data_IF_227449070813
#
_entry.id   IF_227449070813
#
_cell.length_a   1.000
_cell.length_b   1.000
_cell.length_c   1.000
_cell.angle_alpha   90.00
_cell.angle_beta   90.00
_cell.angle_gamma   90.00
#
_symmetry.space_group_name_H-M   'P 1'
#
loop_
_entity.id
_entity.type
_entity.pdbx_description
1 polymer ?
#
# COMPACT_ATOMS: atom_id res chain seq x y z
N UNK A 1 -7.83 5.85 36.90
CA UNK A 1 -7.05 4.77 36.51
C UNK A 1 -6.50 5.29 35.80
N UNK A 2 -5.48 5.42 36.49
CA UNK A 2 -3.55 5.87 35.71
C UNK A 2 -3.04 4.78 35.24
N UNK A 3 -2.84 4.89 33.72
CA UNK A 3 -1.90 3.66 33.54
C UNK A 3 -0.11 3.88 33.80
N UNK A 4 0.19 2.98 33.90
CA UNK A 4 1.41 3.18 34.38
C UNK A 4 2.45 3.76 33.30
N UNK A 5 2.95 4.48 34.50
CA UNK A 5 4.05 6.00 33.57
C UNK A 5 5.39 5.02 32.55
N UNK A 6 5.29 4.10 32.35
CA UNK A 6 6.16 3.34 31.78
C UNK A 6 5.44 2.79 30.12
N UNK A 7 4.21 3.11 30.28
CA UNK A 7 3.40 2.65 29.03
C UNK A 7 3.45 3.50 28.18
N UNK A 8 3.38 4.97 28.45
CA UNK A 8 3.23 5.97 28.04
C UNK A 8 4.97 6.56 27.33
N UNK A 9 5.60 5.83 28.12
CA UNK A 9 7.50 5.88 27.46
C UNK A 9 7.20 5.27 26.28
N UNK A 10 6.68 4.02 26.25
CA UNK A 10 7.07 3.17 25.15
C UNK A 10 6.32 3.69 23.55
N UNK A 11 4.99 3.59 24.09
CA UNK A 11 4.13 4.98 22.76
C UNK A 11 5.01 5.89 22.30
N UNK A 12 5.51 6.93 22.94
CA UNK A 12 6.39 8.54 22.70
C UNK A 12 7.19 7.92 21.81
N UNK A 13 8.15 6.82 21.97
CA UNK A 13 9.25 5.91 21.53
C UNK A 13 8.97 5.11 19.52
N UNK A 14 7.55 4.94 20.09
CA UNK A 14 7.11 4.52 19.00
C UNK A 14 6.75 4.99 17.68
N UNK A 15 6.03 6.16 17.98
CA UNK A 15 5.60 7.10 17.43
C UNK A 15 6.52 8.29 17.07
N UNK A 16 8.24 8.28 17.50
CA UNK A 16 9.28 9.17 17.22
C UNK A 16 9.69 8.57 16.30
N UNK A 17 10.11 7.08 16.42
CA UNK A 17 10.72 6.06 15.39
C UNK A 17 9.91 6.12 13.88
N UNK A 18 8.14 6.43 13.78
CA UNK A 18 7.40 6.22 12.74
C UNK A 18 7.60 7.78 12.19
N UNK A 19 7.34 8.95 12.98
CA UNK A 19 8.23 9.68 12.37
C UNK A 19 9.35 10.15 11.50
N UNK A 20 10.47 9.46 12.25
CA UNK A 20 12.02 9.19 11.42
C UNK A 20 11.69 8.92 10.52
N UNK A 21 10.79 7.68 10.05
CA UNK A 21 11.04 6.60 9.13
C UNK A 21 10.31 7.70 7.95
N UNK A 22 9.31 8.54 8.12
CA UNK A 22 8.41 9.30 7.58
C UNK A 22 9.14 10.20 6.74
N UNK A 23 10.07 10.86 7.59
CA UNK A 23 10.53 12.28 7.12
C UNK A 23 11.66 11.25 6.30
N UNK A 24 12.95 10.73 6.54
CA UNK A 24 13.76 10.06 5.86
C UNK A 24 13.00 9.26 4.72
N UNK A 25 11.99 8.94 4.23
CA UNK A 25 11.17 8.28 3.25
C UNK A 25 10.91 9.73 2.28
N UNK A 26 10.23 10.76 3.04
CA UNK A 26 10.09 11.90 2.26
C UNK A 26 10.91 12.67 1.86
N UNK A 27 12.44 12.59 2.79
CA UNK A 27 13.44 13.18 2.13
C UNK A 27 13.94 12.49 0.57
N UNK A 28 14.13 10.99 0.88
CA UNK A 28 14.33 10.04 -0.69
C UNK A 28 14.21 10.15 -2.09
N UNK A 29 12.36 10.36 -1.80
CA UNK A 29 11.80 10.58 -2.38
C UNK A 29 12.33 11.77 -3.00
N UNK A 30 12.04 13.09 -2.87
CA UNK A 30 12.73 14.19 -3.22
C UNK A 30 14.25 14.16 -4.12
N UNK A 31 15.16 13.67 -2.99
CA UNK A 31 16.63 13.38 -3.99
C UNK A 31 15.97 12.56 -5.33
N UNK A 32 15.35 11.27 -4.80
CA UNK A 32 15.26 10.18 -6.29
C UNK A 32 14.58 11.02 -7.19
N UNK A 33 13.93 12.10 -6.97
CA UNK A 33 13.18 12.95 -8.20
C UNK A 33 14.03 14.10 -8.62
N UNK A 34 15.06 14.52 -8.22
CA UNK A 34 15.84 15.10 -8.38
C UNK A 34 17.12 14.88 -9.19
N UNK A 35 17.65 13.53 -8.76
CA UNK A 35 18.31 12.79 -9.70
C UNK A 35 17.88 12.20 -10.88
N UNK A 36 16.41 11.65 -10.34
CA UNK A 36 15.97 11.05 -12.05
C UNK A 36 15.59 12.64 -12.86
N UNK A 37 15.43 13.55 -12.51
CA UNK A 37 15.54 14.53 -13.55
C UNK A 37 16.54 15.08 -13.91
N UNK A 38 17.58 15.37 -13.60
CA UNK A 38 18.73 15.63 -13.36
C UNK A 38 19.50 14.41 -14.37
N UNK A 39 19.41 13.69 -14.72
CA UNK A 39 19.29 11.95 -15.20
C UNK A 39 19.07 12.30 -16.61
N UNK A 40 17.18 12.69 -16.65
CA UNK A 40 16.78 12.74 -17.86
C UNK A 40 17.18 14.51 -19.12
N UNK A 41 17.17 15.47 -17.75
CA UNK A 41 17.59 16.31 -18.80
C UNK A 41 19.66 16.43 -19.35
N UNK A 42 20.00 15.82 -19.06
CA UNK A 42 21.58 15.23 -19.42
C UNK A 42 21.01 14.23 -20.43
N UNK A 43 20.04 13.68 -21.10
CA UNK A 43 19.61 12.87 -22.00
C UNK A 43 19.33 13.62 -23.27
N UNK A 44 17.81 14.29 -22.96
CA UNK A 44 17.65 15.49 -23.24
C UNK A 44 18.78 16.95 -24.00
N UNK A 45 19.59 16.95 -23.30
CA UNK A 45 20.66 17.83 -24.04
C UNK A 45 21.65 16.83 -24.88
N UNK A 46 21.96 15.70 -24.81
CA UNK A 46 22.84 15.17 -25.51
C UNK A 46 21.70 14.52 -27.12
N UNK A 47 20.38 14.91 -27.12
CA UNK A 47 19.42 14.63 -27.93
C UNK A 47 19.80 16.15 -28.97
N UNK A 48 19.43 17.41 -28.29
CA UNK A 48 19.84 18.54 -28.87
C UNK A 48 20.26 18.69 -29.66
N UNK A 49 22.23 18.43 -29.68
CA UNK A 49 23.07 18.42 -30.13
C UNK A 49 22.71 17.77 -31.44
N UNK A 50 21.83 16.87 -32.19
CA UNK A 50 21.82 16.00 -33.17
C UNK A 50 20.80 16.37 -34.01
N UNK A 51 20.53 17.25 -34.93
CA UNK A 51 19.39 18.02 -35.22
C UNK A 51 18.13 17.24 -36.18
N UNK A 52 18.86 16.07 -36.72
CA UNK A 52 17.62 14.82 -37.42
C UNK A 52 16.89 14.53 -35.73
N UNK A 53 17.29 14.40 -35.00
CA UNK A 53 16.18 13.58 -33.67
C UNK A 53 15.24 14.26 -33.22
N UNK A 54 14.96 15.33 -33.56
CA UNK A 54 13.76 16.29 -33.13
C UNK A 54 12.48 15.68 -33.15
N UNK A 55 11.95 14.97 -34.26
CA UNK A 55 10.76 14.45 -34.24
C UNK A 55 10.44 13.41 -33.48
N UNK A 56 11.54 12.19 -33.52
CA UNK A 56 12.20 10.92 -32.83
C UNK A 56 11.76 10.90 -31.13
N UNK A 57 12.28 12.41 -30.77
CA UNK A 57 12.57 12.65 -29.39
C UNK A 57 11.23 13.42 -28.82
N UNK A 58 10.41 14.21 -29.58
CA UNK A 58 9.22 14.64 -28.56
C UNK A 58 8.43 13.42 -28.45
N UNK A 59 8.30 12.55 -29.62
CA UNK A 59 7.41 11.12 -29.72
C UNK A 59 8.18 10.19 -28.70
N UNK A 60 9.57 10.36 -28.58
CA UNK A 60 10.10 9.14 -27.39
C UNK A 60 9.98 9.89 -25.66
N UNK A 61 10.24 11.30 -25.81
CA UNK A 61 9.82 12.07 -24.68
C UNK A 61 8.17 11.88 -24.19
N UNK A 62 7.57 11.97 -25.09
CA UNK A 62 5.92 11.76 -25.25
C UNK A 62 5.63 10.56 -24.24
N UNK A 63 6.31 9.26 -25.19
CA UNK A 63 6.09 7.88 -25.12
C UNK A 63 6.51 7.90 -23.39
N UNK A 64 7.90 7.81 -22.86
CA UNK A 64 8.55 8.34 -21.79
C UNK A 64 7.76 8.45 -20.93
N UNK A 65 7.34 9.93 -20.84
CA UNK A 65 6.66 10.14 -20.06
C UNK A 65 4.84 9.98 -19.68
N UNK A 66 4.10 9.70 -20.64
CA UNK A 66 2.84 8.46 -20.81
C UNK A 66 3.22 7.03 -20.21
N UNK A 67 4.63 6.82 -20.28
CA UNK A 67 4.90 5.05 -20.24
C UNK A 67 5.25 5.59 -18.33
N UNK A 68 5.89 6.30 -18.14
CA UNK A 68 6.36 6.78 -16.51
C UNK A 68 4.88 6.99 -15.85
N UNK A 69 4.05 7.64 -16.50
CA UNK A 69 3.00 7.89 -15.95
C UNK A 69 1.72 7.00 -15.63
N UNK A 70 1.52 6.25 -16.76
CA UNK A 70 1.11 4.79 -16.33
C UNK A 70 1.85 3.44 -15.83
N UNK A 71 2.80 3.63 -15.67
CA UNK A 71 3.47 2.52 -14.23
C UNK A 71 3.51 2.90 -12.86
N UNK A 72 3.45 4.68 -12.85
CA UNK A 72 3.38 4.75 -11.67
C UNK A 72 1.49 4.72 -11.30
N UNK A 73 0.88 4.90 -12.38
CA UNK A 73 -0.16 4.61 -11.81
C UNK A 73 -0.78 3.44 -11.34
N UNK A 74 -0.25 2.28 -12.48
CA UNK A 74 0.08 1.12 -11.75
C UNK A 74 0.48 0.47 -10.39
N UNK A 75 1.49 1.12 -10.30
CA UNK A 75 1.74 1.01 -8.70
C UNK A 75 1.06 1.39 -7.93
N UNK A 76 0.43 2.63 -7.85
CA UNK A 76 -0.45 3.15 -6.83
C UNK A 76 -2.20 2.26 -6.52
N UNK A 77 -2.41 2.07 -7.92
CA UNK A 77 -3.17 0.87 -8.19
C UNK A 77 -3.40 -0.07 -7.31
N UNK A 78 -2.27 -0.86 -7.43
CA UNK A 78 -2.11 -1.83 -6.69
C UNK A 78 -1.46 -1.64 -5.45
N UNK A 79 -0.99 -0.66 -5.42
CA UNK A 79 -0.94 -0.62 -3.24
C UNK A 79 -2.05 -0.62 -2.91
N UNK A 80 -2.70 0.20 -3.43
CA UNK A 80 -4.16 0.38 -3.61
C UNK A 80 -4.85 -0.69 -2.84
N UNK A 81 -5.27 -0.86 -4.30
CA UNK A 81 -5.70 -2.65 -3.87
C UNK A 81 -5.30 -3.67 -3.03
N UNK A 82 -4.23 -3.44 -2.75
CA UNK A 82 -3.76 -4.58 -1.68
C UNK A 82 -3.84 -3.86 0.13
N UNK A 83 -3.97 -2.89 0.22
CA UNK A 83 -4.43 -1.98 1.63
C UNK A 83 -5.98 -2.06 1.31
N UNK A 84 -6.80 -2.17 0.98
CA UNK A 84 -8.04 -2.17 0.52
C UNK A 84 -8.41 -3.68 0.84
N UNK A 85 -7.31 -4.69 0.17
CA UNK A 85 -7.62 -6.06 0.77
C UNK A 85 -7.61 -6.48 1.76
N UNK A 86 -6.55 -5.85 2.79
CA UNK A 86 -6.36 -6.08 3.95
C UNK A 86 -7.25 -5.04 5.07
N UNK A 87 -7.91 -4.03 4.92
CA UNK A 87 -8.89 -3.49 5.16
C UNK A 87 -10.42 -4.27 5.43
N UNK A 88 -10.44 -4.91 3.91
CA UNK A 88 -12.29 -5.48 4.01
C UNK A 88 -12.03 -6.66 5.05
N UNK A 89 -10.37 -7.79 4.83
CA UNK A 89 -10.59 -8.67 5.83
C UNK A 89 -10.58 -8.50 7.62
N UNK A 90 -9.87 -7.57 7.70
CA UNK A 90 -10.20 -7.21 9.31
C UNK A 90 -11.86 -6.60 9.36
N UNK A 91 -12.41 -6.11 8.55
CA UNK A 91 -13.82 -5.67 8.86
C UNK A 91 -14.34 -7.11 8.58
N UNK A 92 -14.67 -7.74 7.55
CA UNK A 92 -15.23 -8.78 7.69
C UNK A 92 -14.62 -9.70 9.07
N UNK A 93 -13.24 -9.90 9.83
CA UNK A 93 -12.95 -10.24 11.20
C UNK A 93 -14.17 -10.04 12.45
N UNK A 94 -13.87 -8.48 12.20
CA UNK A 94 -14.95 -7.82 13.04
C UNK A 94 -16.24 -7.83 13.32
N UNK A 95 -16.62 -7.68 11.96
CA UNK A 95 -18.16 -8.35 11.98
C UNK A 95 -18.37 -9.80 12.26
N UNK A 96 -17.61 -11.03 11.39
CA UNK A 96 -18.01 -12.33 12.30
C UNK A 96 -17.98 -12.57 13.46
N UNK A 97 -16.98 -12.65 14.43
CA UNK A 97 -16.90 -12.26 15.44
C UNK A 97 -18.18 -11.61 16.36
N UNK A 98 -18.37 -10.18 16.28
CA UNK A 98 -19.97 -9.94 16.66
C UNK A 98 -21.02 -10.70 16.02
N UNK A 99 -21.10 -11.19 14.92
CA UNK A 99 -22.10 -12.08 14.63
C UNK A 99 -22.62 -13.43 15.57
N UNK A 100 -21.22 -13.84 15.46
CA UNK A 100 -21.14 -15.58 16.33
C UNK A 100 -21.32 -15.09 17.90
N UNK A 101 -21.06 -13.86 18.77
CA UNK A 101 -21.55 -13.47 19.62
C UNK A 101 -22.70 -13.46 19.81
N UNK A 102 -23.61 -12.69 19.45
CA UNK A 102 -24.85 -12.39 19.15
C UNK A 102 -25.46 -13.94 18.70
N UNK A 103 -25.27 -14.51 17.61
CA UNK A 103 -26.06 -16.21 17.48
C UNK A 103 -25.60 -17.19 18.83
N UNK A 104 -24.63 -17.09 19.20
CA UNK A 104 -24.40 -17.98 20.66
C UNK A 104 -25.24 -17.29 21.89
N UNK A 105 -25.73 -16.63 21.74
CA UNK A 105 -26.41 -15.80 22.72
C UNK A 105 -28.16 -16.08 22.73
N UNK A 106 -28.27 -16.38 21.42
CA UNK A 106 -30.07 -16.49 20.85
C UNK A 106 -29.45 -18.32 20.96
N UNK A 107 -29.12 -18.80 20.13
CA UNK A 107 -29.13 -20.36 20.45
C UNK A 107 -27.61 -20.80 20.25
N UNK A 108 -27.78 -21.25 21.97
CA UNK A 108 -26.53 -21.66 22.13
C UNK A 108 -25.79 -23.11 21.23
N UNK A 109 -27.04 -23.78 20.89
CA UNK A 109 -26.24 -25.22 19.98
C UNK A 109 -26.43 -25.06 18.61
N UNK A 110 -25.89 -23.48 17.95
CA UNK A 110 -25.66 -23.03 16.75
C UNK A 110 -24.50 -23.46 16.12
N UNK A 111 -24.19 -24.76 15.43
CA UNK A 111 -22.96 -24.97 15.21
C UNK A 111 -22.56 -24.04 13.42
N UNK A 112 -21.69 -22.84 13.93
CA UNK A 112 -21.05 -22.05 12.99
C UNK A 112 -21.01 -22.47 11.56
N UNK A 113 -21.28 -22.44 10.40
CA UNK A 113 -20.91 -22.55 8.92
C UNK A 113 -19.56 -23.13 8.63
N UNK A 114 -18.32 -23.31 9.32
CA UNK A 114 -17.12 -23.96 9.15
C UNK A 114 -16.35 -22.68 8.65
N UNK A 115 -16.93 -21.65 8.27
CA UNK A 115 -15.98 -20.29 8.07
C UNK A 115 -14.94 -19.80 8.61
N UNK A 116 -14.00 -20.05 7.96
CA UNK A 116 -12.70 -18.83 9.06
C UNK A 116 -12.85 -17.44 9.47
N UNK A 117 -12.97 -16.97 10.44
CA UNK A 117 -12.72 -15.54 10.82
C UNK A 117 -12.83 -14.54 10.20
N UNK A 118 -12.26 -14.81 8.55
CA UNK A 118 -11.92 -14.31 7.59
C UNK A 118 -12.77 -14.03 6.36
N UNK A 119 -13.84 -14.93 6.55
CA UNK A 119 -15.07 -15.22 5.81
C UNK A 119 -14.49 -16.26 4.63
N UNK A 120 -13.37 -17.11 4.77
CA UNK A 120 -13.07 -17.85 3.83
C UNK A 120 -13.16 -19.39 4.35
N UNK A 121 -13.41 -20.30 3.15
CA UNK A 121 -13.72 -21.43 3.50
C UNK A 121 -12.60 -22.35 4.10
N UNK A 122 -13.13 -23.12 4.84
CA UNK A 122 -12.50 -23.76 5.45
C UNK A 122 -11.27 -24.89 4.54
N UNK A 123 -9.90 -24.79 4.89
CA UNK A 123 -9.02 -25.74 4.06
C UNK A 123 -9.37 -26.74 4.05
N UNK A 124 -9.74 -27.66 5.29
CA UNK A 124 -10.37 -28.78 5.65
C UNK A 124 -11.53 -29.16 4.28
N UNK A 125 -12.11 -28.44 3.32
CA UNK A 125 -13.59 -28.51 3.29
C UNK A 125 -13.29 -28.19 1.88
N UNK A 126 -11.88 -28.37 1.24
CA UNK A 126 -11.53 -28.30 -0.12
C UNK A 126 -11.80 -30.20 -0.69
N UNK A 127 -12.31 -30.08 -1.83
CA UNK A 127 -12.78 -31.40 -2.20
C UNK A 127 -11.41 -31.92 -3.18
N UNK A 128 -10.73 -33.19 -2.74
CA UNK A 128 -9.44 -33.74 -3.04
C UNK A 128 -9.48 -33.98 -4.66
#
# INVERSE_FOLDING_TARGET
MSKPVSVRSHERIEIARLEEKYRTFRTLIKVSGAVFGVYIAREAIETLAGQTTKLAFELAVLANVQFAFTLTLAGVATAWAVVERITRQRKVEQMQGRIRDLETRLDPNRSSSGLTPKGKTNPKDKPK
#
